data_IF_103434152120
#
_entry.id   IF_103434152120
#
_cell.length_a   1.000
_cell.length_b   1.000
_cell.length_c   1.000
_cell.angle_alpha   90.00
_cell.angle_beta   90.00
_cell.angle_gamma   90.00
#
_symmetry.space_group_name_H-M   'P 1'
#
loop_
_entity.id
_entity.type
_entity.pdbx_description
1 polymer ?
#
# COMPACT_ATOMS: atom_id res chain seq x y z
N UNK A 1 -6.87 12.34 15.76
CA UNK A 1 -5.77 12.20 16.45
C UNK A 1 -6.21 12.31 18.23
N UNK A 2 -6.67 11.07 18.41
CA UNK A 2 -7.38 11.04 19.92
C UNK A 2 -6.59 9.76 20.63
N UNK A 3 -5.58 10.80 21.73
CA UNK A 3 -4.82 9.49 23.12
C UNK A 3 -5.84 9.21 23.49
N UNK A 4 -6.51 8.00 23.64
CA UNK A 4 -7.38 8.06 24.56
C UNK A 4 -6.60 7.20 25.76
N UNK A 5 -6.55 8.23 27.21
CA UNK A 5 -5.99 7.38 28.66
C UNK A 5 -7.28 7.08 29.27
N UNK A 6 -7.04 5.52 29.41
CA UNK A 6 -8.25 5.12 30.36
C UNK A 6 -7.72 5.44 31.72
N UNK A 7 -8.65 5.64 33.01
CA UNK A 7 -8.12 5.84 34.37
C UNK A 7 -8.79 4.61 35.08
N UNK A 8 -8.07 4.05 35.83
CA UNK A 8 -7.86 3.30 36.75
C UNK A 8 -9.51 2.25 37.27
N UNK A 9 -8.90 1.14 37.34
CA UNK A 9 -10.17 0.08 38.01
C UNK A 9 -10.90 0.88 39.67
N UNK A 10 -11.80 1.41 39.46
CA UNK A 10 -12.69 1.51 40.99
C UNK A 10 -13.95 0.34 40.98
N UNK A 11 -14.56 0.25 42.30
CA UNK A 11 -15.46 -1.11 42.60
C UNK A 11 -16.76 -0.82 42.16
N UNK A 12 -17.98 -1.79 41.79
CA UNK A 12 -19.03 -1.98 41.03
C UNK A 12 -19.94 -1.47 41.51
N UNK A 13 -21.13 -1.32 40.94
CA UNK A 13 -22.37 -0.80 41.29
C UNK A 13 -23.34 -1.77 40.08
N UNK A 14 -24.40 -3.00 40.20
CA UNK A 14 -24.73 -3.60 38.93
C UNK A 14 -26.09 -2.52 38.52
N UNK A 15 -27.03 -2.34 37.29
CA UNK A 15 -27.80 -2.35 36.63
C UNK A 15 -28.13 -2.71 35.52
N UNK A 16 -29.61 -2.61 35.36
CA UNK A 16 -29.65 -4.08 34.18
C UNK A 16 -29.67 -3.86 32.35
N UNK A 17 -29.52 -4.80 31.89
CA UNK A 17 -29.41 -4.92 30.30
C UNK A 17 -30.59 -5.00 29.80
N UNK A 18 -30.14 -4.11 27.96
CA UNK A 18 -31.30 -3.91 27.09
C UNK A 18 -30.54 -4.52 26.20
N UNK A 19 -31.02 -5.50 24.75
CA UNK A 19 -30.86 -6.35 23.80
C UNK A 19 -29.71 -5.77 22.88
N UNK A 20 -29.11 -6.02 22.22
CA UNK A 20 -28.89 -5.97 20.32
C UNK A 20 -27.33 -5.30 20.11
N UNK A 21 -26.34 -6.18 20.69
CA UNK A 21 -25.18 -6.31 19.92
C UNK A 21 -24.13 -7.29 19.62
N UNK A 22 -24.23 -7.91 18.28
CA UNK A 22 -23.34 -9.13 18.18
C UNK A 22 -22.03 -8.21 17.63
N UNK A 23 -21.59 -9.31 18.85
CA UNK A 23 -20.14 -9.47 19.03
C UNK A 23 -19.66 -10.23 17.84
N UNK A 24 -18.78 -10.04 17.58
CA UNK A 24 -18.01 -10.42 15.93
C UNK A 24 -16.38 -10.28 16.39
N UNK A 25 -15.58 -11.79 16.48
CA UNK A 25 -14.62 -12.09 17.23
C UNK A 25 -13.31 -11.75 17.11
N UNK A 26 -12.45 -11.47 17.62
CA UNK A 26 -11.02 -11.00 18.24
C UNK A 26 -10.24 -12.37 17.33
N UNK A 27 -9.33 -11.91 15.81
CA UNK A 27 -7.81 -12.46 15.43
C UNK A 27 -7.69 -11.59 14.25
N UNK A 28 -6.82 -10.38 13.47
CA UNK A 28 -5.65 -10.39 13.58
C UNK A 28 -5.39 -8.94 13.58
N UNK A 29 -5.27 -8.35 14.89
CA UNK A 29 -4.37 -7.57 15.34
C UNK A 29 -3.14 -8.07 15.82
N UNK A 30 -1.97 -8.31 14.71
CA UNK A 30 -0.95 -8.61 15.13
C UNK A 30 0.31 -8.61 14.19
N UNK A 31 0.76 -8.03 13.57
CA UNK A 31 1.88 -8.13 12.79
C UNK A 31 2.43 -6.71 12.46
N UNK A 32 2.65 -5.90 13.58
CA UNK A 32 4.05 -4.82 14.13
C UNK A 32 3.96 -5.48 15.71
N UNK A 33 4.51 -6.38 15.67
CA UNK A 33 4.58 -7.22 17.46
C UNK A 33 5.05 -5.59 18.28
N UNK A 34 4.49 -5.33 19.51
CA UNK A 34 4.51 -4.30 20.20
C UNK A 34 6.19 -4.26 20.95
N UNK A 35 6.81 -4.96 20.54
CA UNK A 35 8.66 -5.51 21.11
C UNK A 35 8.91 -4.42 19.36
N UNK A 36 8.57 -3.86 18.56
CA UNK A 36 9.49 -3.50 17.18
C UNK A 36 9.25 -2.01 17.83
N UNK A 37 8.40 -1.68 18.07
CA UNK A 37 8.19 -0.05 18.58
C UNK A 37 9.19 0.33 19.81
N UNK A 38 9.52 -0.45 20.77
CA UNK A 38 10.25 -0.09 21.75
C UNK A 38 11.85 -0.26 21.41
N UNK A 39 12.25 -0.81 20.24
CA UNK A 39 13.31 -0.58 19.89
C UNK A 39 13.75 0.12 18.84
N UNK A 40 12.30 0.73 18.22
CA UNK A 40 13.10 2.06 17.70
C UNK A 40 13.07 3.21 18.25
N UNK A 41 13.00 3.33 20.08
CA UNK A 41 13.30 4.49 20.86
C UNK A 41 14.26 4.10 22.28
N UNK A 42 15.53 3.33 21.98
CA UNK A 42 16.18 3.01 22.65
C UNK A 42 16.83 4.46 23.76
N UNK A 43 15.94 5.46 23.39
CA UNK A 43 16.34 6.61 24.40
C UNK A 43 15.51 7.04 24.89
N UNK A 44 13.85 6.57 24.64
CA UNK A 44 12.76 7.04 25.29
C UNK A 44 12.29 8.38 24.25
N UNK A 45 13.39 9.28 23.12
CA UNK A 45 12.68 10.31 22.80
C UNK A 45 11.34 9.97 21.69
N UNK A 46 10.33 10.61 22.51
CA UNK A 46 8.73 10.55 21.66
C UNK A 46 9.29 11.91 20.77
N UNK A 47 9.06 12.20 19.36
CA UNK A 47 8.94 13.40 18.93
C UNK A 47 7.90 13.90 18.56
N UNK A 48 7.50 14.80 19.55
CA UNK A 48 6.48 15.96 19.28
C UNK A 48 6.04 17.04 18.24
N UNK A 49 5.52 16.50 17.77
CA UNK A 49 4.62 17.25 16.51
C UNK A 49 4.05 18.60 17.14
N UNK A 50 4.47 20.19 16.39
CA UNK A 50 4.04 20.86 16.88
C UNK A 50 3.16 21.75 15.96
N UNK A 51 3.49 21.60 14.65
CA UNK A 51 2.66 22.14 13.66
C UNK A 51 3.03 21.24 12.26
N UNK A 52 1.76 21.43 11.31
CA UNK A 52 1.83 21.05 9.55
C UNK A 52 1.80 22.13 9.10
N UNK A 53 2.15 22.75 8.02
CA UNK A 53 2.53 23.74 6.94
C UNK A 53 2.21 22.89 5.85
N UNK A 54 1.02 23.49 5.05
CA UNK A 54 0.75 22.53 4.09
C UNK A 54 0.88 23.89 3.18
N UNK A 55 2.13 23.63 1.90
CA UNK A 55 2.49 24.21 0.98
C UNK A 55 2.11 23.87 -0.74
N UNK A 56 2.05 24.59 -1.46
CA UNK A 56 1.81 24.15 -2.82
C UNK A 56 1.89 22.84 -3.50
N UNK A 57 3.18 22.30 -3.38
CA UNK A 57 4.35 21.22 -3.65
C UNK A 57 4.62 20.86 -2.46
N UNK A 58 4.55 20.87 -1.40
CA UNK A 58 5.48 20.43 -0.39
C UNK A 58 4.51 20.17 1.14
N UNK A 59 5.22 19.40 2.33
CA UNK A 59 4.55 19.89 3.42
C UNK A 59 5.61 19.32 4.26
N UNK A 60 5.65 20.42 5.12
CA UNK A 60 6.58 20.88 6.51
C UNK A 60 5.74 20.29 7.97
N UNK A 61 6.85 19.65 8.47
CA UNK A 61 6.30 18.85 9.83
C UNK A 61 7.20 19.51 10.84
N UNK A 62 6.86 20.41 11.39
CA UNK A 62 7.77 21.34 12.82
C UNK A 62 7.12 20.35 14.12
N UNK A 63 8.83 19.92 14.84
CA UNK A 63 8.60 19.10 16.09
C UNK A 63 8.44 20.54 17.17
N UNK A 64 8.44 20.26 18.04
CA UNK A 64 8.82 21.04 19.41
C UNK A 64 10.07 21.22 19.80
N UNK A 65 11.23 19.81 19.35
CA UNK A 65 12.27 19.38 19.41
C UNK A 65 13.07 19.37 18.30
N UNK A 66 14.35 19.21 18.08
CA UNK A 66 15.29 19.29 17.39
C UNK A 66 15.29 17.38 17.08
N UNK A 67 15.23 17.07 16.18
CA UNK A 67 15.23 15.68 15.82
C UNK A 67 16.73 15.20 15.94
N UNK A 68 17.10 13.93 17.19
CA UNK A 68 18.25 13.64 16.78
C UNK A 68 18.45 12.96 15.66
N UNK A 69 19.57 12.38 15.30
CA UNK A 69 19.89 11.27 14.21
C UNK A 69 19.48 10.21 14.80
N UNK A 70 18.70 9.42 13.40
CA UNK A 70 17.98 8.22 13.92
C UNK A 70 17.04 7.85 13.01
N UNK A 71 16.16 6.28 12.90
CA UNK A 71 15.13 5.97 12.45
C UNK A 71 14.11 6.65 13.08
N UNK A 72 12.69 7.01 12.39
CA UNK A 72 11.79 7.64 12.90
C UNK A 72 10.90 6.92 12.04
N UNK A 73 9.58 6.63 12.33
CA UNK A 73 8.30 6.12 11.69
C UNK A 73 7.41 7.59 11.69
N UNK A 74 7.10 8.03 10.58
CA UNK A 74 6.07 9.22 10.00
C UNK A 74 4.84 8.74 9.40
N UNK A 75 4.16 8.68 10.50
CA UNK A 75 2.15 7.85 9.77
C UNK A 75 1.70 9.06 9.12
N UNK A 76 1.50 8.91 8.13
CA UNK A 76 0.32 10.34 7.94
C UNK A 76 -0.98 9.29 7.34
N UNK A 77 -2.23 9.85 8.33
CA UNK A 77 -3.30 9.31 8.10
C UNK A 77 -3.81 9.37 6.84
N UNK A 78 -5.01 9.44 7.04
CA UNK A 78 -6.23 9.87 5.73
C UNK A 78 -5.67 10.80 4.88
N UNK A 79 -5.51 10.70 3.76
CA UNK A 79 -5.38 12.02 2.76
C UNK A 79 -6.11 11.52 1.57
N UNK A 80 -6.79 12.99 0.48
CA UNK A 80 -7.15 12.76 -0.85
C UNK A 80 -6.37 12.87 -2.00
N UNK A 81 -6.44 12.45 -2.78
CA UNK A 81 -5.69 12.82 -4.42
C UNK A 81 -6.67 13.08 -5.30
N UNK A 82 -6.47 13.41 -6.69
CA UNK A 82 -7.05 13.64 -7.96
C UNK A 82 -7.02 12.50 -8.64
N UNK A 83 -7.99 11.77 -8.71
CA UNK A 83 -8.28 11.15 -10.12
C UNK A 83 -8.63 12.24 -11.61
N UNK A 84 -7.82 11.73 -12.20
CA UNK A 84 -7.90 12.93 -13.71
C UNK A 84 -7.69 11.87 -15.13
N UNK A 85 -8.81 12.49 -16.22
CA UNK A 85 -8.24 11.79 -17.13
C UNK A 85 -7.44 12.48 -18.09
N UNK A 86 -6.27 13.25 -17.55
CA UNK A 86 -4.76 13.11 -17.98
C UNK A 86 -4.18 12.47 -18.34
N UNK A 87 -2.59 12.28 -18.61
CA UNK A 87 -1.65 11.68 -19.06
C UNK A 87 -0.48 10.88 -18.38
N UNK A 88 -0.55 11.87 -16.67
CA UNK A 88 -0.28 11.92 -15.49
C UNK A 88 -0.62 11.35 -14.47
N UNK A 89 -0.10 11.31 -13.28
CA UNK A 89 -0.81 11.17 -11.89
C UNK A 89 -1.83 9.73 -12.06
N UNK A 90 -2.49 9.83 -11.16
CA UNK A 90 -3.76 8.62 -11.02
C UNK A 90 -4.90 9.03 -11.72
N UNK A 91 -5.00 7.91 -13.37
CA UNK A 91 -5.15 8.14 -14.38
C UNK A 91 -6.80 7.76 -14.87
N UNK A 92 -7.61 8.26 -14.93
CA UNK A 92 -9.11 7.26 -14.87
C UNK A 92 -9.24 7.25 -16.38
N UNK A 93 -9.55 6.04 -17.07
CA UNK A 93 -10.23 6.02 -18.52
C UNK A 93 -11.34 5.01 -18.54
N UNK A 94 -12.69 5.58 -19.40
CA UNK A 94 -13.47 4.80 -19.99
C UNK A 94 -14.40 4.35 -18.26
N UNK A 95 -14.34 5.49 -17.32
CA UNK A 95 -14.94 5.33 -15.81
C UNK A 95 -14.46 4.24 -14.96
N UNK A 96 -14.03 3.03 -15.64
CA UNK A 96 -13.72 1.44 -15.22
C UNK A 96 -12.39 1.60 -15.25
N UNK A 97 -11.37 1.57 -16.02
CA UNK A 97 -9.95 1.72 -16.15
C UNK A 97 -8.91 2.97 -15.13
N UNK A 98 -8.60 2.60 -13.81
CA UNK A 98 -7.64 3.29 -13.46
C UNK A 98 -5.91 2.74 -13.41
N UNK A 99 -5.40 3.67 -13.65
CA UNK A 99 -3.99 3.45 -14.15
C UNK A 99 -2.78 5.01 -13.16
N UNK A 100 -1.46 4.32 -13.26
CA UNK A 100 -0.77 5.18 -12.57
C UNK A 100 0.28 5.52 -13.75
N UNK A 101 0.91 6.96 -13.74
CA UNK A 101 2.01 7.53 -14.82
C UNK A 101 1.98 8.12 -14.07
N UNK A 102 3.36 8.11 -12.53
CA UNK A 102 3.89 9.29 -11.81
C UNK A 102 5.39 9.79 -12.30
N UNK A 103 6.15 9.40 -13.82
CA UNK A 103 7.13 10.01 -14.29
C UNK A 103 6.98 11.64 -14.76
N UNK A 104 7.36 12.44 -14.37
CA UNK A 104 8.94 12.28 -13.78
C UNK A 104 8.66 12.48 -12.18
N UNK A 105 8.00 13.55 -11.40
CA UNK A 105 7.70 13.78 -10.40
C UNK A 105 6.09 13.87 -10.39
N UNK A 106 5.11 13.17 -10.42
CA UNK A 106 3.81 13.00 -9.99
C UNK A 106 3.94 11.89 -8.77
N UNK A 107 4.15 11.62 -8.56
CA UNK A 107 4.54 10.57 -7.40
C UNK A 107 3.73 11.20 -5.96
N UNK A 108 4.05 12.35 -5.83
CA UNK A 108 3.70 13.44 -4.92
C UNK A 108 2.09 13.86 -5.09
N UNK A 109 1.07 13.49 -6.47
CA UNK A 109 -0.13 13.24 -6.36
C UNK A 109 -1.06 11.87 -5.78
N UNK A 110 -0.47 11.15 -6.03
CA UNK A 110 -0.56 9.98 -5.49
C UNK A 110 -0.29 10.07 -3.80
N UNK A 111 1.10 10.22 -3.00
CA UNK A 111 1.07 10.04 -2.11
C UNK A 111 2.00 11.33 -1.44
N UNK A 112 1.83 11.70 -0.09
CA UNK A 112 2.91 11.87 0.75
C UNK A 112 4.08 11.38 0.55
N UNK A 113 5.03 11.64 -0.12
CA UNK A 113 6.60 10.97 -0.60
C UNK A 113 8.04 12.52 -0.82
N UNK A 114 8.79 11.22 -0.63
CA UNK A 114 10.18 12.18 -0.99
C UNK A 114 10.51 11.63 -2.86
N UNK A 115 9.61 12.58 -3.27
CA UNK A 115 9.59 12.28 -5.00
C UNK A 115 10.88 13.07 -5.46
N UNK A 116 12.14 11.95 -5.26
CA UNK A 116 13.27 12.37 -5.45
C UNK A 116 14.16 11.08 -6.17
N UNK A 117 14.46 11.29 -7.65
CA UNK A 117 15.15 9.79 -8.06
C UNK A 117 16.36 9.38 -7.01
N UNK A 118 17.29 9.66 -6.48
CA UNK A 118 17.98 9.77 -5.28
C UNK A 118 17.46 9.20 -4.05
N UNK A 119 15.94 9.29 -3.90
CA UNK A 119 15.57 8.19 -2.55
C UNK A 119 15.35 7.14 -2.97
N UNK A 120 14.97 5.86 -2.60
CA UNK A 120 14.54 4.76 -3.38
C UNK A 120 13.97 3.99 -1.78
N UNK A 121 12.78 3.42 -1.51
CA UNK A 121 12.03 2.77 -0.15
C UNK A 121 11.49 1.61 -1.44
N UNK A 122 11.14 0.63 0.00
CA UNK A 122 10.55 -0.32 -0.29
C UNK A 122 8.95 -0.14 -0.06
N UNK A 123 7.76 -0.28 -1.17
CA UNK A 123 7.04 0.37 -1.03
C UNK A 123 5.93 -1.08 -0.75
N UNK A 124 4.98 -1.34 0.48
CA UNK A 124 4.00 -2.03 0.33
C UNK A 124 2.33 -1.29 0.24
N UNK A 125 1.82 -1.91 -1.01
CA UNK A 125 0.42 -1.34 -1.09
C UNK A 125 -0.22 -2.30 -0.71
N UNK A 126 -1.91 -1.98 -0.75
CA UNK A 126 -2.95 -2.14 -0.94
C UNK A 126 -3.75 -1.69 -0.99
N UNK A 127 -4.95 -2.68 -2.04
CA UNK A 127 -5.86 -1.53 -3.17
C UNK A 127 -6.83 -1.94 -2.47
N UNK A 128 -7.99 -1.15 -1.81
CA UNK A 128 -9.34 -1.28 -2.24
C UNK A 128 -10.18 -0.57 -3.31
N UNK A 129 -10.57 -2.26 -4.02
CA UNK A 129 -11.32 -1.13 -5.48
C UNK A 129 -12.74 -2.41 -5.73
N UNK A 130 -13.81 -1.80 -6.28
CA UNK A 130 -14.86 -2.79 -6.43
C UNK A 130 -14.90 -4.52 -6.91
N UNK A 131 -15.43 -5.37 -6.24
CA UNK A 131 -15.78 -6.31 -6.56
C UNK A 131 -15.65 -6.62 -8.32
N UNK A 132 -15.73 -7.82 -8.60
CA UNK A 132 -15.26 -7.98 -10.32
C UNK A 132 -14.64 -7.29 -11.15
N UNK A 133 -13.31 -6.75 -10.30
CA UNK A 133 -12.38 -5.97 -11.23
C UNK A 133 -11.49 -6.60 -10.33
N UNK A 134 -10.08 -5.94 -10.98
CA UNK A 134 -8.57 -7.01 -11.20
C UNK A 134 -7.70 -5.51 -10.60
N UNK A 135 -6.88 -5.68 -9.66
CA UNK A 135 -6.18 -4.94 -9.12
C UNK A 135 -4.39 -5.50 -9.37
N UNK A 136 -3.76 -4.85 -10.19
CA UNK A 136 -2.02 -4.98 -10.77
C UNK A 136 -1.34 -4.10 -10.04
N UNK A 137 -0.41 -4.48 -9.88
CA UNK A 137 1.06 -3.21 -9.22
C UNK A 137 1.97 -4.09 -10.06
N UNK A 138 3.39 -3.21 -9.34
CA UNK A 138 4.93 -3.81 -9.64
C UNK A 138 4.96 -5.19 -8.92
N UNK A 139 4.49 -5.58 -7.81
CA UNK A 139 4.34 -7.22 -7.21
C UNK A 139 3.26 -7.83 -7.26
N UNK A 140 3.49 -9.27 -7.51
CA UNK A 140 2.70 -10.17 -7.04
C UNK A 140 1.27 -9.77 -5.88
N UNK A 141 0.21 -9.76 -5.88
CA UNK A 141 -0.74 -9.93 -5.42
C UNK A 141 -0.65 -11.04 -4.17
N UNK A 142 -0.24 -11.01 -3.19
CA UNK A 142 -0.18 -12.31 -1.87
C UNK A 142 -1.92 -12.05 -1.79
N UNK A 143 -2.35 -11.72 -1.50
CA UNK A 143 -4.04 -12.29 -0.71
C UNK A 143 -4.94 -11.11 -1.74
N UNK A 144 -6.44 -11.85 -1.58
CA UNK A 144 -7.21 -10.90 -1.66
C UNK A 144 -8.81 -11.30 -0.91
N UNK A 145 -8.85 -10.10 -0.38
CA UNK A 145 -10.40 -10.33 0.41
C UNK A 145 -11.34 -9.73 0.19
N UNK A 146 -12.49 -10.72 -0.17
CA UNK A 146 -13.79 -9.74 -0.42
C UNK A 146 -14.26 -8.89 1.59
N UNK A 147 -13.77 -7.42 1.37
CA UNK A 147 -14.43 -6.52 2.21
C UNK A 147 -16.05 -6.75 2.81
N UNK A 148 -16.43 -6.41 1.47
CA UNK A 148 -18.28 -6.36 1.30
C UNK A 148 -18.75 -6.94 -0.03
N UNK A 149 -19.99 -6.79 -0.09
CA UNK A 149 -20.51 -7.24 -1.80
C UNK A 149 -20.18 -6.46 -2.30
N UNK A 150 -19.30 -5.15 -2.49
CA UNK A 150 -19.55 -3.95 -3.61
C UNK A 150 -17.26 -3.68 -3.24
N UNK A 151 -16.85 -4.56 -2.21
CA UNK A 151 -15.54 -3.94 -1.74
C UNK A 151 -14.52 -5.12 -1.81
N UNK A 152 -13.47 -5.24 -2.62
CA UNK A 152 -12.63 -6.02 -2.12
C UNK A 152 -10.99 -6.04 -2.19
N UNK A 153 -10.46 -6.29 -1.34
CA UNK A 153 -8.73 -5.83 -0.53
C UNK A 153 -8.06 -6.57 -1.51
N UNK A 154 -6.87 -6.12 -1.93
CA UNK A 154 -5.65 -6.71 -2.57
C UNK A 154 -4.55 -6.40 -2.23
N UNK A 155 -3.87 -6.99 -1.57
CA UNK A 155 -2.61 -6.81 -0.78
C UNK A 155 -1.21 -7.31 -1.51
N UNK A 156 -0.58 -6.64 -1.68
CA UNK A 156 0.85 -6.77 -3.02
C UNK A 156 1.85 -7.37 -2.06
N UNK A 157 2.80 -7.89 -2.47
CA UNK A 157 4.30 -8.23 -1.56
C UNK A 157 4.86 -6.90 -1.84
N UNK A 158 6.00 -6.36 -0.77
CA UNK A 158 6.76 -5.86 -1.08
C UNK A 158 7.45 -5.32 -1.97
N UNK A 159 8.11 -4.23 -2.16
CA UNK A 159 8.49 -4.09 -3.68
C UNK A 159 10.17 -4.08 -3.29
N UNK A 160 10.99 -4.26 -3.99
CA UNK A 160 12.86 -3.67 -4.56
C UNK A 160 12.63 -2.46 -3.95
N UNK A 161 13.65 -1.75 -3.33
CA UNK A 161 13.95 -0.24 -3.31
C UNK A 161 14.36 0.19 -4.52
N UNK A 162 12.38 1.26 -4.74
CA UNK A 162 12.57 1.94 -6.16
C UNK A 162 12.42 3.30 -5.65
N UNK A 163 12.95 4.41 -6.86
CA UNK A 163 11.61 5.65 -6.46
C UNK A 163 10.65 6.06 -6.52
N UNK A 164 9.73 6.50 -6.12
CA UNK A 164 8.64 6.88 -5.77
C UNK A 164 7.79 6.63 -7.12
N UNK A 165 8.31 7.69 -8.25
CA UNK A 165 7.85 7.82 -9.39
C UNK A 165 7.53 6.58 -10.54
N UNK A 166 8.05 5.07 -10.01
CA UNK A 166 8.10 3.78 -10.20
C UNK A 166 6.85 3.27 -9.63
N UNK A 167 6.20 3.91 -9.02
CA UNK A 167 5.08 3.17 -8.14
C UNK A 167 3.88 3.36 -9.39
N UNK A 168 3.50 1.51 -9.61
CA UNK A 168 2.82 1.53 -10.48
C UNK A 168 1.78 0.53 -10.17
N UNK A 169 0.16 0.97 -10.58
CA UNK A 169 -0.78 -0.02 -9.84
C UNK A 169 -1.96 0.24 -11.34
N UNK A 170 -2.74 -0.34 -11.25
CA UNK A 170 -3.95 -0.90 -12.30
C UNK A 170 -5.15 -1.03 -11.39
N UNK A 171 -6.33 -0.40 -12.22
CA UNK A 171 -7.25 -1.39 -11.67
C UNK A 171 -8.22 -1.53 -12.88
N UNK A 172 -8.84 -2.76 -13.10
CA UNK A 172 -9.55 -3.07 -14.55
C UNK A 172 -10.60 -4.21 -14.22
N UNK A 173 -11.64 -3.89 -15.34
CA UNK A 173 -12.84 -5.15 -15.01
C UNK A 173 -12.14 -6.62 -15.30
N UNK A 174 -12.33 -7.70 -14.37
CA UNK A 174 -12.01 -8.88 -14.79
C UNK A 174 -12.01 -9.55 -16.02
N UNK A 175 -12.55 -8.56 -16.81
CA UNK A 175 -12.94 -9.19 -18.59
C UNK A 175 -11.27 -8.61 -19.15
N UNK A 176 -10.81 -7.78 -18.95
CA UNK A 176 -9.67 -7.35 -19.33
C UNK A 176 -8.57 -8.37 -19.00
N UNK A 177 -8.27 -9.23 -18.22
CA UNK A 177 -7.33 -9.91 -17.81
C UNK A 177 -7.58 -11.22 -18.80
N UNK A 178 -6.48 -11.18 -19.80
CA UNK A 178 -6.31 -12.04 -20.50
C UNK A 178 -5.29 -13.34 -20.23
N UNK A 179 -6.12 -14.47 -20.32
CA UNK A 179 -5.56 -15.65 -19.91
C UNK A 179 -4.56 -15.87 -20.87
N UNK A 180 -3.40 -16.22 -19.93
CA UNK A 180 -1.72 -16.22 -19.66
C UNK A 180 -1.75 -17.91 -20.38
N UNK A 181 -2.69 -18.59 -21.36
CA UNK A 181 -2.21 -19.95 -21.15
C UNK A 181 -2.54 -20.54 -23.00
N UNK A 182 -2.40 -19.26 -23.31
CA UNK A 182 -1.84 -19.19 -25.31
C UNK A 182 -0.25 -18.93 -25.48
N UNK A 183 0.88 -18.73 -24.76
CA UNK A 183 2.13 -19.34 -25.51
C UNK A 183 2.06 -21.08 -24.98
N UNK A 184 1.67 -21.75 -26.19
CA UNK A 184 2.20 -23.19 -26.82
C UNK A 184 3.31 -22.92 -26.93
N UNK A 185 4.20 -23.75 -25.70
CA UNK A 185 5.44 -24.27 -26.08
C UNK A 185 5.83 -24.26 -27.73
N UNK A 186 7.22 -23.43 -27.90
CA UNK A 186 7.84 -23.99 -28.77
C UNK A 186 7.73 -25.47 -28.77
N UNK A 187 7.49 -26.41 -29.57
CA UNK A 187 8.30 -27.45 -29.71
C UNK A 187 9.65 -27.46 -30.17
N UNK A 188 10.73 -28.12 -28.99
CA UNK A 188 11.58 -28.07 -29.62
C UNK A 188 12.17 -28.78 -30.74
N UNK A 189 13.18 -28.52 -31.88
CA UNK A 189 13.36 -28.48 -33.15
C UNK A 189 14.66 -29.31 -32.66
N UNK A 190 14.02 -30.86 -32.87
CA UNK A 190 14.57 -31.56 -32.88
C UNK A 190 15.73 -31.73 -34.02
N UNK A 191 17.01 -31.48 -33.90
CA UNK A 191 17.93 -31.98 -34.56
C UNK A 191 18.07 -32.96 -35.40
N UNK A 192 17.63 -33.93 -36.13
CA UNK A 192 17.91 -35.16 -36.40
C UNK A 192 19.35 -35.20 -37.30
N UNK A 193 20.17 -35.67 -36.24
CA UNK A 193 21.64 -35.92 -36.64
C UNK A 193 21.56 -37.01 -37.99
N UNK A 194 21.66 -36.19 -39.07
CA UNK A 194 22.55 -37.37 -40.28
C UNK A 194 23.53 -36.91 -40.25
N UNK A 195 23.98 -38.64 -39.55
CA UNK A 195 25.63 -39.30 -39.52
C UNK A 195 25.51 -39.75 -40.83
N UNK A 196 26.52 -39.51 -41.36
CA UNK A 196 27.11 -39.80 -43.06
C UNK A 196 28.49 -39.98 -43.37
N UNK A 197 28.88 -40.20 -42.28
CA UNK A 197 30.99 -40.33 -43.11
C UNK A 197 30.71 -41.02 -43.96
N UNK A 198 31.95 -40.81 -45.20
CA UNK A 198 32.40 -41.18 -46.01
C UNK A 198 31.98 -41.92 -47.52
N UNK A 199 32.42 -41.49 -48.94
CA UNK A 199 34.23 -41.43 -48.78
C UNK A 199 34.20 -40.74 -50.27
#
# INVERSE_FOLDING_TARGET
>A
MFADRRPARGKGVDCPALPGTLQTTQSDESLLSEECLSDLFPDGFEPTLNSTWIHRDTVEFIFAQKLPPGEFLLTVGEYNGRLSNASTGVIQRNLTLFTTHLQPNFARELLPCVDHPSVKAAFRLTIIHPTNTVAESNTIANDVHVVDPQWQKTVFAPTPLLPAYLIAFSIMPEAYKQNKYSQQAKPALEYEGRGGTQL
#
